data_IF_226209659943
#
_entry.id   IF_226209659943
#
_cell.length_a   1.000
_cell.length_b   1.000
_cell.length_c   1.000
_cell.angle_alpha   90.00
_cell.angle_beta   90.00
_cell.angle_gamma   90.00
#
_symmetry.space_group_name_H-M   'P 1'
#
loop_
_entity.id
_entity.type
_entity.pdbx_description
1 polymer ?
#
# COMPACT_ATOMS: atom_id res chain seq x y z
N UNK A 1 -7.67 -0.84 4.10
CA UNK A 1 -6.74 0.02 2.58
C UNK A 1 -5.72 -0.60 2.54
N UNK A 2 -5.23 -1.16 1.28
CA UNK A 2 -4.23 -1.87 1.06
C UNK A 2 -2.73 -0.36 0.80
N UNK A 3 -1.99 -1.14 1.97
CA UNK A 3 -0.54 -0.30 1.58
C UNK A 3 0.35 -0.22 1.21
N UNK A 4 1.21 0.33 0.42
CA UNK A 4 2.14 0.35 -0.67
C UNK A 4 3.48 -0.45 0.02
N UNK A 5 3.77 -0.11 1.21
CA UNK A 5 4.81 -0.72 1.55
C UNK A 5 4.75 -2.21 2.09
N UNK A 6 2.97 -2.39 2.55
CA UNK A 6 3.14 -3.78 2.84
C UNK A 6 2.78 -4.51 1.74
N UNK A 7 2.42 -3.72 0.37
CA UNK A 7 2.23 -4.66 -0.68
C UNK A 7 4.08 -4.90 -1.33
N UNK A 8 5.12 -3.91 -1.25
CA UNK A 8 6.36 -4.25 -1.64
C UNK A 8 6.84 -5.61 -0.41
N UNK A 9 6.59 -5.39 0.78
CA UNK A 9 6.79 -7.04 1.66
C UNK A 9 6.39 -7.98 1.34
N UNK A 10 5.02 -7.84 0.47
CA UNK A 10 4.27 -8.91 -0.11
C UNK A 10 5.35 -9.63 -1.27
N UNK A 11 5.50 -8.71 -2.15
CA UNK A 11 6.31 -9.03 -3.63
C UNK A 11 7.64 -9.25 -2.70
N UNK A 12 8.26 -9.33 -1.88
CA UNK A 12 9.80 -9.56 -1.33
C UNK A 12 9.42 -11.14 -1.00
N UNK A 13 9.20 -11.38 0.12
CA UNK A 13 8.22 -12.66 0.68
C UNK A 13 7.70 -13.48 -0.66
N UNK A 14 7.17 -13.10 -1.35
CA UNK A 14 7.00 -14.21 -3.15
C UNK A 14 8.55 -14.30 -3.68
N UNK A 15 9.20 -13.33 -3.60
CA UNK A 15 10.86 -13.53 -4.14
C UNK A 15 11.57 -14.62 -3.67
N UNK A 16 11.64 -14.53 -1.92
CA UNK A 16 12.28 -15.20 -1.33
C UNK A 16 11.55 -16.67 -0.99
N UNK A 17 10.42 -17.04 -1.30
CA UNK A 17 9.87 -18.07 -1.32
C UNK A 17 9.62 -18.93 -2.74
N UNK A 18 10.05 -17.94 -3.47
CA UNK A 18 10.73 -18.43 -4.87
C UNK A 18 11.66 -19.38 -5.07
N UNK A 19 12.80 -18.54 -4.61
CA UNK A 19 13.82 -18.89 -4.63
C UNK A 19 14.23 -19.74 -3.71
N UNK A 20 13.48 -20.33 -2.57
CA UNK A 20 13.49 -21.90 -2.31
C UNK A 20 13.07 -23.28 -3.10
N UNK A 21 12.71 -22.81 -3.67
CA UNK A 21 11.43 -23.61 -4.49
C UNK A 21 12.17 -24.43 -5.61
N UNK A 22 12.47 -25.71 -5.56
CA UNK A 22 13.46 -26.43 -6.62
C UNK A 22 12.48 -26.58 -7.92
N UNK A 23 11.35 -26.94 -7.80
CA UNK A 23 10.85 -26.67 -8.78
C UNK A 23 10.32 -25.35 -9.69
N UNK A 24 10.81 -25.02 -10.94
CA UNK A 24 10.83 -23.90 -11.51
C UNK A 24 9.38 -23.38 -11.37
N UNK A 25 8.68 -24.16 -11.88
CA UNK A 25 7.09 -24.17 -12.17
C UNK A 25 6.49 -23.53 -11.01
N UNK A 26 6.45 -24.10 -9.93
CA UNK A 26 6.34 -23.57 -8.62
C UNK A 26 7.19 -21.75 -8.59
N UNK A 27 8.19 -22.17 -8.35
CA UNK A 27 9.21 -20.55 -8.54
C UNK A 27 8.40 -19.48 -9.58
N UNK A 28 8.03 -19.80 -10.75
CA UNK A 28 7.37 -18.62 -11.48
C UNK A 28 6.31 -18.19 -11.25
N UNK A 29 5.25 -19.33 -10.31
CA UNK A 29 4.17 -18.63 -10.32
C UNK A 29 3.98 -17.37 -9.07
N UNK A 30 5.20 -18.38 -8.28
CA UNK A 30 5.69 -16.91 -7.10
C UNK A 30 6.30 -15.74 -7.47
N UNK A 31 6.77 -15.80 -8.47
CA UNK A 31 7.31 -14.42 -9.45
C UNK A 31 6.37 -14.08 -9.76
N UNK A 32 4.95 -14.36 -10.51
CA UNK A 32 4.13 -14.03 -10.93
C UNK A 32 3.25 -13.37 -9.76
N UNK A 33 2.91 -13.80 -8.32
CA UNK A 33 2.48 -12.91 -7.41
C UNK A 33 3.64 -11.67 -6.94
N UNK A 34 4.59 -12.04 -6.80
CA UNK A 34 5.37 -11.12 -6.57
C UNK A 34 5.56 -9.56 -7.67
N UNK A 35 5.35 -9.58 -8.70
CA UNK A 35 5.15 -8.95 -9.55
C UNK A 35 3.83 -8.26 -9.54
N UNK A 36 2.53 -8.62 -9.18
CA UNK A 36 1.18 -8.20 -9.22
C UNK A 36 1.54 -7.45 -7.95
N UNK A 37 1.69 -7.88 -6.90
CA UNK A 37 1.98 -6.84 -5.63
C UNK A 37 2.75 -5.44 -5.82
N UNK A 38 4.00 -5.49 -6.49
CA UNK A 38 5.01 -4.73 -6.72
C UNK A 38 4.04 -3.48 -7.83
N UNK A 39 3.38 -4.10 -9.11
CA UNK A 39 2.22 -3.39 -9.88
C UNK A 39 0.84 -2.96 -9.18
N UNK A 40 0.94 -3.67 -7.65
CA UNK A 40 -0.28 -3.04 -6.76
C UNK A 40 0.54 -1.94 -6.46
N UNK A 41 1.71 -1.97 -5.62
CA UNK A 41 2.26 -0.80 -4.31
C UNK A 41 2.16 0.43 -5.18
N UNK A 42 2.84 0.31 -7.43
CA UNK A 42 3.03 1.58 -7.94
C UNK A 42 1.68 1.90 -8.20
N UNK A 43 0.49 1.44 -7.70
CA UNK A 43 -0.72 1.85 -8.42
C UNK A 43 -1.30 2.48 -6.97
N UNK A 44 -1.22 2.19 -5.69
CA UNK A 44 -1.41 2.80 -4.47
C UNK A 44 -0.66 4.19 -4.20
N UNK A 45 -1.69 5.10 -3.80
CA UNK A 45 -1.02 6.77 -3.65
C UNK A 45 0.02 6.77 -2.10
N UNK A 46 1.26 7.10 -2.37
CA UNK A 46 2.75 7.05 -1.57
C UNK A 46 2.17 7.74 -0.18
N UNK A 47 0.98 8.27 0.18
CA UNK A 47 0.67 9.23 0.82
C UNK A 47 -0.67 8.34 1.81
N UNK A 48 -0.99 7.94 3.05
CA UNK A 48 -2.17 7.95 3.37
C UNK A 48 -2.66 8.99 3.19
N UNK A 49 -3.90 9.34 2.50
CA UNK A 49 -4.59 10.31 2.28
C UNK A 49 -5.00 11.00 3.85
N UNK A 50 -3.71 11.41 4.48
CA UNK A 50 -4.53 11.90 5.64
C UNK A 50 -5.91 12.91 4.96
N UNK A 51 -6.65 12.52 5.31
CA UNK A 51 -7.65 13.54 4.81
C UNK A 51 -8.23 14.47 6.39
N UNK A 52 -7.25 15.49 6.57
CA UNK A 52 -7.30 16.68 7.39
C UNK A 52 -8.51 17.37 7.36
N UNK A 53 -9.34 16.34 8.00
CA UNK A 53 -10.49 16.66 8.14
C UNK A 53 -10.31 18.33 8.88
N UNK A 54 -10.09 19.31 7.97
CA UNK A 54 -10.23 20.82 8.43
C UNK A 54 -11.61 20.99 8.91
N UNK A 55 -12.12 20.72 9.70
CA UNK A 55 -13.27 21.38 10.30
C UNK A 55 -12.91 22.96 10.60
N UNK A 56 -12.78 23.86 9.46
CA UNK A 56 -13.25 25.37 9.49
C UNK A 56 -14.15 25.50 10.29
N UNK A 57 -14.31 25.45 11.45
CA UNK A 57 -15.23 26.23 12.77
C UNK A 57 -15.42 27.30 12.48
N UNK A 58 -15.47 28.00 11.06
CA UNK A 58 -16.22 29.24 10.47
C UNK A 58 -16.92 29.76 11.77
N UNK A 59 -16.48 30.54 12.72
CA UNK A 59 -17.33 31.42 13.77
C UNK A 59 -17.95 32.54 12.63
N UNK A 60 -18.86 32.99 13.03
CA UNK A 60 -18.94 34.61 13.71
C UNK A 60 -20.23 34.97 14.44
N UNK A 61 -19.91 34.99 15.81
CA UNK A 61 -20.63 35.83 16.45
C UNK A 61 -20.02 36.56 17.51
N UNK A 62 -19.34 37.54 17.72
CA UNK A 62 -19.47 38.38 18.79
C UNK A 62 -20.61 38.62 19.17
N UNK A 63 -20.53 38.50 20.65
CA UNK A 63 -21.54 39.53 21.56
C UNK A 63 -21.14 39.71 22.56
N UNK A 64 -20.71 41.04 22.69
CA UNK A 64 -20.41 42.13 23.92
C UNK A 64 -21.58 42.93 23.95
N UNK A 65 -21.51 42.60 25.31
CA UNK A 65 -22.84 43.51 25.84
C UNK A 65 -23.24 42.54 27.48
#
# INVERSE_FOLDING_TARGET
>A
MYDPARCRQQAERCREEASLLADPAAAQVWLTFAARYEALADRLPAEPESAGLIVTRDRPTSFVA
#
